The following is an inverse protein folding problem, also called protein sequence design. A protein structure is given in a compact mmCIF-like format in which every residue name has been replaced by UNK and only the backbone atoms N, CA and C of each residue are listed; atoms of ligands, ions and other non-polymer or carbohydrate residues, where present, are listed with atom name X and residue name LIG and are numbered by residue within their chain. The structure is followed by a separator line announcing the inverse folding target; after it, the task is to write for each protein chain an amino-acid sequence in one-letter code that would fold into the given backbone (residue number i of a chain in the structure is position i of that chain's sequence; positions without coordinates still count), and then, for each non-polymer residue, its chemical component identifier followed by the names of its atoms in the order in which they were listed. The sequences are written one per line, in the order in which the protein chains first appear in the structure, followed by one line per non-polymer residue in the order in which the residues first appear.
data_IF_853061061254
#
_entry.id   IF_853061061254
#
_cell.length_a   1.000
_cell.length_b   1.000
_cell.length_c   1.000
_cell.angle_alpha   90.00
_cell.angle_beta   90.00
_cell.angle_gamma   90.00
#
_symmetry.space_group_name_H-M   'P 1'
#
loop_
_entity.id
_entity.type
_entity.pdbx_description
1 polymer ?
#
# COMPACT_ATOMS: atom_id res chain seq x y z
N UNK A 1 -20.06 5.74 0.34
CA UNK A 1 -19.38 5.38 -0.70
C UNK A 1 -19.92 6.11 -2.11
N UNK A 2 -18.68 6.24 -2.90
CA UNK A 2 -18.79 6.97 -4.40
C UNK A 2 -18.35 6.12 -4.83
N UNK A 3 -18.76 5.69 -6.15
CA UNK A 3 -18.39 4.62 -7.26
C UNK A 3 -17.97 5.39 -8.53
N UNK A 4 -16.98 5.33 -8.68
CA UNK A 4 -16.52 5.94 -10.56
C UNK A 4 -16.26 4.89 -11.02
N UNK A 5 -16.81 5.03 -12.28
CA UNK A 5 -16.65 3.68 -13.10
C UNK A 5 -15.26 4.53 -14.16
N UNK A 6 -14.49 3.80 -14.76
CA UNK A 6 -13.49 4.56 -15.54
C UNK A 6 -13.60 3.70 -16.77
N UNK A 7 -13.23 3.88 -17.96
CA UNK A 7 -13.04 3.40 -19.45
C UNK A 7 -11.70 2.22 -19.26
N UNK A 8 -10.72 2.86 -18.72
CA UNK A 8 -9.25 2.03 -18.96
C UNK A 8 -8.27 2.68 -17.29
N UNK A 9 -7.20 1.85 -17.36
CA UNK A 9 -6.23 2.38 -15.65
C UNK A 9 -5.85 3.48 -15.78
N UNK A 10 -5.75 3.92 -17.29
CA UNK A 10 -4.81 5.31 -16.83
C UNK A 10 -6.11 6.61 -16.58
N UNK A 11 -7.31 6.09 -17.17
CA UNK A 11 -8.59 7.32 -16.50
C UNK A 11 -8.44 7.17 -14.88
N UNK A 12 -8.69 5.12 -14.12
CA UNK A 12 -8.64 4.98 -12.89
C UNK A 12 -7.50 5.90 -12.11
N UNK A 13 -6.27 5.76 -12.84
CA UNK A 13 -5.19 6.18 -12.05
C UNK A 13 -5.32 7.33 -12.03
N UNK A 14 -5.69 8.42 -13.12
CA UNK A 14 -5.75 9.82 -13.19
C UNK A 14 -7.16 10.57 -12.07
N UNK A 15 -8.28 9.57 -11.62
CA UNK A 15 -9.15 10.26 -11.15
C UNK A 15 -9.25 9.47 -9.57
N UNK A 16 -8.05 8.83 -9.45
CA UNK A 16 -7.48 8.32 -8.23
C UNK A 16 -6.27 9.34 -7.61
N UNK A 17 -5.55 10.01 -8.65
CA UNK A 17 -4.58 11.53 -8.30
C UNK A 17 -5.42 12.54 -7.85
N UNK A 18 -6.47 12.71 -8.86
CA UNK A 18 -7.65 13.94 -8.04
C UNK A 18 -7.91 14.07 -7.14
N UNK A 19 -8.27 12.97 -6.45
CA UNK A 19 -8.61 12.54 -5.19
C UNK A 19 -6.90 12.92 -4.47
N UNK A 20 -6.31 12.24 -4.38
CA UNK A 20 -5.18 12.57 -3.67
C UNK A 20 -4.42 13.67 -3.92
N UNK A 21 -4.29 14.79 -5.41
CA UNK A 21 -4.39 16.42 -5.18
C UNK A 21 -5.08 17.12 -4.47
N UNK A 22 -6.59 16.78 -4.51
CA UNK A 22 -7.10 17.48 -2.95
C UNK A 22 -6.66 17.81 -1.59
N UNK A 23 -5.97 16.44 -1.44
CA UNK A 23 -5.56 16.55 -0.16
C UNK A 23 -4.18 16.90 -0.10
N UNK A 24 -3.25 16.65 -1.24
CA UNK A 24 -1.80 17.24 -1.05
C UNK A 24 -1.93 19.10 -1.12
N UNK A 25 -3.23 19.11 -2.15
CA UNK A 25 -3.07 20.86 -2.00
C UNK A 25 -3.35 21.60 -0.58
N UNK A 26 -4.50 20.76 0.05
CA UNK A 26 -4.97 21.30 1.26
C UNK A 26 -4.14 20.67 2.59
N UNK A 27 -3.12 20.02 2.58
CA UNK A 27 -2.68 19.48 3.26
C UNK A 27 -1.09 19.45 3.43
N UNK A 28 -0.06 19.81 3.58
CA UNK A 28 1.55 19.64 3.10
C UNK A 28 2.09 18.48 3.85
N UNK A 29 1.51 18.38 4.84
CA UNK A 29 2.05 17.50 6.21
C UNK A 29 1.21 16.21 6.20
N UNK A 30 0.30 15.91 5.17
CA UNK A 30 -0.49 14.67 5.00
C UNK A 30 0.30 13.56 5.29
N UNK A 31 -0.39 12.53 6.14
CA UNK A 31 -0.09 11.26 6.20
C UNK A 31 -0.98 10.45 4.94
N UNK A 32 -0.27 9.84 4.55
CA UNK A 32 -0.78 8.96 3.06
C UNK A 32 -0.44 7.32 3.49
N UNK A 33 -1.88 6.86 3.86
CA UNK A 33 -1.35 4.73 3.22
C UNK A 33 -1.44 4.46 1.99
N UNK A 34 -0.17 3.88 1.42
CA UNK A 34 0.06 3.32 0.15
C UNK A 34 0.22 2.04 0.32
N UNK A 35 0.40 1.61 -1.11
CA UNK A 35 -0.36 -0.03 -1.25
C UNK A 35 0.58 -0.20 -2.40
N UNK A 36 1.35 -1.80 -2.35
CA UNK A 36 1.87 -2.24 -3.22
C UNK A 36 1.08 -2.84 -4.62
N UNK A 37 1.69 -3.54 -5.60
CA UNK A 37 1.30 -4.39 -6.31
C UNK A 37 0.99 -3.29 -7.98
N UNK A 38 0.24 -3.88 -8.69
CA UNK A 38 -0.17 -3.14 -10.29
C UNK A 38 -1.22 -1.87 -10.28
N UNK A 39 -1.98 -2.57 -9.49
CA UNK A 39 -3.03 -1.05 -9.33
C UNK A 39 -2.74 0.27 -8.75
N UNK A 40 -1.86 0.52 -7.72
CA UNK A 40 -1.46 2.03 -7.48
C UNK A 40 -0.05 2.77 -8.62
N UNK A 41 0.45 1.94 -9.02
CA UNK A 41 1.51 2.58 -9.88
C UNK A 41 1.21 3.21 -10.99
N UNK A 42 -0.16 3.74 -11.35
CA UNK A 42 -0.47 4.72 -12.50
C UNK A 42 -0.69 6.06 -11.52
N UNK A 43 -1.20 5.83 -10.29
CA UNK A 43 -1.74 6.91 -9.55
C UNK A 43 0.19 7.56 -9.24
N UNK A 44 1.10 6.22 -8.36
CA UNK A 44 2.26 6.83 -8.22
C UNK A 44 3.15 7.49 -9.51
N UNK A 45 2.90 7.08 -10.87
CA UNK A 45 3.47 8.33 -12.16
C UNK A 45 2.79 9.58 -12.04
N UNK A 46 1.23 9.58 -11.59
CA UNK A 46 0.63 10.52 -11.38
C UNK A 46 1.36 11.76 -10.22
N UNK A 47 1.50 11.46 -9.20
CA UNK A 47 2.47 11.74 -7.77
C UNK A 47 3.59 12.21 -8.68
N UNK A 48 4.80 11.67 -9.29
CA UNK A 48 5.95 11.72 -9.83
C UNK A 48 5.90 13.17 -10.59
N UNK A 49 4.94 13.08 -11.23
CA UNK A 49 4.43 14.21 -12.76
C UNK A 49 4.37 15.52 -11.88
N UNK A 50 3.37 15.28 -10.91
CA UNK A 50 2.93 16.19 -9.89
C UNK A 50 4.22 16.87 -8.85
N UNK A 51 5.09 16.09 -8.95
CA UNK A 51 6.62 16.64 -8.40
C UNK A 51 7.22 16.74 -9.19
N UNK A 52 6.73 16.93 -10.48
CA UNK A 52 8.01 17.66 -11.70
C UNK A 52 7.71 18.88 -12.18
N UNK A 53 6.04 18.91 -11.74
CA UNK A 53 5.18 20.00 -11.98
C UNK A 53 5.68 21.00 -10.68
N UNK A 54 6.49 20.39 -9.65
CA UNK A 54 7.22 21.97 -8.51
C UNK A 54 6.08 21.56 -7.25
N UNK A 55 5.18 20.09 -7.32
CA UNK A 55 4.71 20.01 -5.92
C UNK A 55 6.24 19.44 -5.02
N UNK A 56 6.10 19.61 -3.56
CA UNK A 56 7.12 18.89 -2.65
C UNK A 56 6.21 18.35 -2.13
N UNK A 57 7.45 17.08 -1.68
CA UNK A 57 6.18 16.07 -0.72
C UNK A 57 7.69 15.42 0.28
N UNK A 58 8.42 16.41 0.43
CA UNK A 58 9.38 16.51 1.97
C UNK A 58 8.79 16.76 3.21
N UNK A 59 7.63 17.04 3.55
CA UNK A 59 6.77 17.14 4.88
C UNK A 59 5.56 15.77 4.71
N UNK A 60 5.03 15.10 3.40
CA UNK A 60 4.61 14.16 3.65
C UNK A 60 4.79 13.12 4.37
N UNK A 61 3.89 12.26 5.01
CA UNK A 61 4.74 11.21 5.72
C UNK A 61 3.46 9.75 4.90
N UNK A 62 4.44 8.45 4.81
CA UNK A 62 3.76 7.56 4.24
C UNK A 62 4.13 6.15 4.82
N UNK A 63 2.89 5.02 4.98
CA UNK A 63 3.00 4.05 5.72
C UNK A 63 1.81 2.80 4.79
N UNK A 64 2.78 2.09 4.61
CA UNK A 64 2.09 0.70 3.59
C UNK A 64 1.67 -0.27 4.52
N UNK A 65 0.91 -0.52 3.27
CA UNK A 65 -0.18 -1.91 3.91
C UNK A 65 0.67 -2.95 4.72
N UNK A 66 1.55 -3.48 3.60
CA UNK A 66 2.06 -4.80 3.85
C UNK A 66 4.08 -4.92 3.77
N UNK A 67 4.20 -6.48 3.92
CA UNK A 67 5.62 -6.58 3.54
C UNK A 67 5.52 -7.85 4.14
N UNK A 68 6.40 -8.55 3.46
CA UNK A 68 6.53 -10.24 3.28
C UNK A 68 7.75 -10.43 4.82
N UNK A 69 7.25 -11.40 5.57
CA UNK A 69 7.76 -12.02 6.62
C UNK A 69 9.28 -12.43 5.92
N UNK A 70 10.43 -11.74 6.64
CA UNK A 70 11.71 -12.36 6.54
C UNK A 70 12.73 -11.51 5.15
N UNK A 71 11.54 -11.14 4.79
CA UNK A 71 12.38 -10.05 3.32
C UNK A 71 13.46 -9.69 3.44
N UNK A 72 14.39 -9.75 2.96
CA UNK A 72 15.27 -8.42 3.00
C UNK A 72 14.88 -7.29 2.79
N UNK A 73 15.20 -5.98 2.89
CA UNK A 73 14.91 -4.66 2.70
C UNK A 73 14.77 -3.88 1.08
N UNK A 74 16.42 -4.96 1.21
CA UNK A 74 17.23 -5.11 -0.48
C UNK A 74 16.98 -5.44 -1.28
N UNK A 75 15.94 -6.66 -1.10
CA UNK A 75 15.60 -7.87 -2.12
C UNK A 75 14.78 -7.34 -2.78
N UNK A 76 14.16 -7.56 -4.54
CA UNK A 76 13.76 -6.87 -5.21
C UNK A 76 12.72 -6.67 -5.17
N UNK A 77 12.21 -8.34 -4.12
CA UNK A 77 11.13 -8.31 -4.60
C UNK A 77 10.54 -7.94 -3.01
N UNK A 78 11.09 -7.11 -2.09
CA UNK A 78 10.48 -6.58 -0.76
C UNK A 78 9.36 -5.40 -1.46
N UNK A 79 8.50 -4.84 -0.57
CA UNK A 79 7.23 -3.83 -0.90
C UNK A 79 8.41 -2.73 -0.64
N UNK A 80 9.46 -2.93 0.59
CA UNK A 80 10.04 -1.46 0.55
C UNK A 80 11.18 -1.19 -0.73
N UNK A 81 11.35 -2.11 -1.58
CA UNK A 81 11.95 -1.84 -2.65
C UNK A 81 11.16 -1.36 -3.83
N UNK A 82 9.90 -1.86 -4.09
CA UNK A 82 9.10 -1.96 -4.65
C UNK A 82 8.24 -0.57 -4.83
N UNK A 83 8.18 0.74 -3.48
CA UNK A 83 7.99 2.06 -3.38
C UNK A 83 8.68 2.56 -3.70
N UNK A 84 10.22 1.91 -3.25
CA UNK A 84 11.77 2.43 -3.85
C UNK A 84 11.57 2.71 -5.37
N UNK A 85 11.58 2.08 -5.68
CA UNK A 85 11.60 1.89 -7.34
C UNK A 85 10.21 2.47 -8.08
N UNK A 86 8.89 2.30 -7.27
CA UNK A 86 8.04 3.09 -8.07
C UNK A 86 7.61 4.71 -7.97
N UNK A 87 7.88 5.17 -6.37
CA UNK A 87 7.85 6.08 -6.13
C UNK A 87 8.56 7.19 -5.41
N UNK A 88 9.58 6.60 -4.45
CA UNK A 88 10.25 7.33 -3.66
C UNK A 88 11.82 8.00 -4.26
N UNK A 89 12.25 7.25 -4.93
CA UNK A 89 13.29 7.65 -5.65
C UNK A 89 13.05 8.49 -6.90
N UNK A 90 11.85 9.40 -7.53
CA UNK A 90 11.44 10.12 -7.95
C UNK A 90 10.75 11.51 -7.58
N UNK A 91 10.79 11.31 -6.27
CA UNK A 91 9.86 12.17 -5.46
C UNK A 91 10.68 12.56 -4.44
N UNK A 92 10.55 14.04 -3.99
CA UNK A 92 11.61 13.93 -2.57
C UNK A 92 10.87 14.22 -1.05
N UNK A 93 10.18 12.94 -1.08
CA UNK A 93 9.75 12.56 0.28
C UNK A 93 11.27 12.65 1.11
N UNK A 94 10.88 12.60 2.46
CA UNK A 94 11.97 12.04 3.09
C UNK A 94 12.09 10.74 3.51
N UNK A 95 12.92 9.90 3.59
CA UNK A 95 12.58 8.34 3.37
C UNK A 95 12.50 7.94 4.70
N UNK A 96 12.97 9.11 5.68
CA UNK A 96 12.65 8.91 7.45
C UNK A 96 11.39 9.00 8.21
N UNK A 97 10.82 9.68 6.23
CA UNK A 97 8.95 9.54 6.75
C UNK A 97 8.46 8.42 5.87
N UNK A 98 9.11 7.45 5.26
CA UNK A 98 8.22 6.13 4.82
C UNK A 98 8.21 5.29 5.66
N UNK A 99 7.34 4.62 5.82
CA UNK A 99 7.06 3.63 6.82
C UNK A 99 6.68 2.50 6.08
N UNK A 100 7.62 0.94 6.07
CA UNK A 100 6.69 -0.29 5.39
C UNK A 100 7.13 -1.44 6.66
N UNK A 101 6.17 -1.89 6.89
CA UNK A 101 6.13 -2.82 8.32
C UNK A 101 7.36 -3.77 8.12
N UNK A 102 7.82 -3.97 9.10
CA UNK A 102 8.89 -5.16 8.55
C UNK A 102 8.93 -5.82 10.29
N UNK A 103 9.37 -7.16 10.08
CA UNK A 103 9.46 -8.09 11.29
C UNK A 103 8.78 -9.33 11.10
N UNK A 104 8.35 -10.35 11.96
CA UNK A 104 8.37 -11.38 12.00
C UNK A 104 7.54 -11.55 13.34
N UNK A 105 7.34 -11.24 14.20
CA UNK A 105 6.99 -11.60 15.59
C UNK A 105 5.21 -10.59 15.42
N UNK A 106 4.77 -10.97 16.92
CA UNK A 106 3.82 -10.12 17.41
C UNK A 106 4.36 -8.75 18.15
N UNK A 107 5.35 -8.94 18.41
CA UNK A 107 6.03 -7.15 18.75
C UNK A 107 6.07 -6.30 17.67
N UNK A 108 6.63 -6.64 16.50
CA UNK A 108 7.09 -6.32 15.73
C UNK A 108 5.45 -5.40 14.97
N UNK A 109 4.53 -6.39 14.82
CA UNK A 109 3.23 -6.02 14.57
C UNK A 109 2.60 -4.65 15.78
N UNK A 110 2.73 -4.95 16.73
CA UNK A 110 2.32 -4.31 17.96
C UNK A 110 3.37 -3.10 17.57
N UNK A 111 4.71 -2.79 17.30
CA UNK A 111 5.42 -1.24 16.80
C UNK A 111 4.88 -0.93 15.80
N UNK A 112 4.38 -1.70 14.78
CA UNK A 112 3.62 -0.89 14.06
C UNK A 112 2.93 -0.31 14.09
N UNK A 113 1.65 -0.93 14.85
CA UNK A 113 0.49 -0.02 14.72
C UNK A 113 0.22 0.69 16.23
N UNK A 114 1.49 0.43 17.03
CA UNK A 114 2.05 2.09 18.33
C UNK A 114 2.17 3.12 17.30
N UNK A 115 3.01 3.22 16.43
CA UNK A 115 3.61 3.79 15.43
C UNK A 115 2.32 4.92 14.62
N UNK A 116 1.13 3.66 13.80
CA UNK A 116 0.31 4.35 13.33
C UNK A 116 -0.64 4.97 14.46
N UNK A 117 -0.62 4.67 15.51
CA UNK A 117 -1.34 5.05 16.58
C UNK A 117 -1.00 6.65 16.96
N UNK A 118 0.08 7.25 16.32
CA UNK A 118 0.70 8.52 16.77
C UNK A 118 0.42 9.24 15.69
N UNK A 119 -0.22 9.05 14.61
CA UNK A 119 -0.59 9.60 13.62
C UNK A 119 -2.19 9.28 13.12
N UNK A 120 -3.07 10.09 12.18
CA UNK A 120 -4.10 9.54 11.32
C UNK A 120 -3.50 10.02 9.98
N UNK A 121 -3.85 8.72 9.34
CA UNK A 121 -3.84 8.39 7.72
C UNK A 121 -4.47 9.29 7.08
N UNK A 122 -4.42 10.37 6.38
CA UNK A 122 -5.59 11.31 5.89
C UNK A 122 -6.32 10.91 5.02
N UNK A 123 -5.17 9.87 3.75
CA UNK A 123 -5.63 8.88 2.71
C UNK A 123 -5.56 7.41 2.68
N UNK A 124 -6.17 6.86 2.88
CA UNK A 124 -5.42 5.53 2.33
C UNK A 124 -5.86 4.88 0.64
N UNK A 125 -4.74 4.48 0.13
CA UNK A 125 -5.01 3.94 -0.99
C UNK A 125 -5.12 2.72 -1.36
N UNK A 126 -6.06 1.33 -1.40
CA UNK A 126 -6.42 0.18 -1.30
C UNK A 126 -6.18 -0.21 -2.71
N UNK A 127 -5.56 -1.55 -2.78
CA UNK A 127 -6.24 -2.71 -4.13
C UNK A 127 -7.16 -3.44 -3.57
N UNK A 128 -8.03 -3.85 -4.65
CA UNK A 128 -8.89 -5.25 -4.27
C UNK A 128 -8.86 -6.28 -4.56
N UNK A 129 -7.89 -7.51 -4.26
CA UNK A 129 -7.96 -9.04 -4.71
C UNK A 129 -9.58 -9.23 -5.48
N UNK A 130 -9.12 -10.54 -6.27
CA UNK A 130 -10.08 -11.34 -7.23
C UNK A 130 -11.02 -11.63 -6.15
N UNK A 131 -10.61 -12.47 -4.66
CA UNK A 131 -11.69 -12.78 -3.69
C UNK A 131 -12.21 -11.45 -2.72
N UNK A 132 -12.00 -10.37 -3.09
CA UNK A 132 -12.38 -9.43 -2.17
C UNK A 132 -11.34 -8.87 -1.26
N UNK A 133 -9.84 -9.34 -1.20
CA UNK A 133 -9.20 -9.42 0.18
C UNK A 133 -8.60 -7.47 0.19
N UNK A 134 -8.29 -7.09 0.89
CA UNK A 134 -7.29 -5.95 0.95
C UNK A 134 -6.04 -6.21 1.95
N UNK A 135 -5.07 -5.56 1.49
CA UNK A 135 -4.13 -6.18 1.98
C UNK A 135 -3.65 -7.70 1.58
N UNK A 136 -3.39 -8.26 2.60
CA UNK A 136 -3.22 -10.11 2.80
C UNK A 136 -4.30 -10.15 3.76
N UNK A 137 -5.74 -9.10 4.04
CA UNK A 137 -6.72 -9.51 4.69
C UNK A 137 -7.47 -10.35 3.43
N UNK A 138 -7.48 -11.56 3.90
CA UNK A 138 -8.69 -12.77 3.31
C UNK A 138 -9.97 -12.21 3.50
N UNK A 139 -10.84 -12.79 2.92
CA UNK A 139 -12.76 -12.91 3.32
C UNK A 139 -12.21 -13.79 4.30
N UNK A 140 -13.32 -13.22 5.07
CA UNK A 140 -13.38 -13.92 6.66
C UNK A 140 -12.69 -13.22 7.78
N UNK A 141 -12.06 -12.17 7.81
CA UNK A 141 -10.51 -11.45 8.92
C UNK A 141 -11.59 -11.18 9.52
N UNK A 142 -11.50 -11.07 10.78
CA UNK A 142 -12.50 -9.85 11.69
C UNK A 142 -12.10 -8.10 11.07
N UNK A 143 -13.06 -7.54 11.38
CA UNK A 143 -13.09 -5.96 10.64
C UNK A 143 -12.31 -5.48 12.02
N UNK A 144 -12.33 -6.22 13.47
CA UNK A 144 -11.53 -5.41 14.33
C UNK A 144 -10.25 -5.81 14.23
N UNK A 145 -9.41 -6.42 13.86
CA UNK A 145 -8.44 -7.07 13.32
C UNK A 145 -7.40 -5.95 13.20
N UNK A 146 -6.19 -6.03 13.80
CA UNK A 146 -5.28 -4.61 13.73
C UNK A 146 -4.19 -5.37 13.29
N UNK A 147 -2.82 -5.09 13.14
CA UNK A 147 -1.90 -5.76 11.89
C UNK A 147 -1.25 -6.73 12.66
N UNK A 148 -1.43 -7.49 11.96
CA UNK A 148 -0.86 -9.34 12.08
C UNK A 148 -0.03 -9.87 11.10
N UNK A 149 0.33 -10.83 11.80
CA UNK A 149 0.96 -11.56 10.71
C UNK A 149 -0.17 -12.71 9.95
N UNK A 150 -0.09 -13.19 8.76
CA UNK A 150 -1.21 -13.74 8.15
C UNK A 150 0.10 -15.06 7.38
N UNK A 151 -0.39 -16.16 7.68
CA UNK A 151 -0.01 -16.96 6.49
C UNK A 151 -0.66 -17.12 5.21
N UNK A 152 0.20 -16.82 4.15
CA UNK A 152 -0.06 -16.49 2.82
C UNK A 152 -1.32 -17.51 1.91
N UNK A 153 -2.01 -17.70 1.40
CA UNK A 153 -2.58 -18.80 0.73
C UNK A 153 -2.36 -19.49 0.03
N UNK A 154 -2.30 -20.95 -0.47
CA UNK A 154 -1.28 -21.53 -1.69
C UNK A 154 -1.77 -20.70 -2.99
N UNK A 155 -3.20 -20.11 -2.96
CA UNK A 155 -3.49 -19.22 -4.41
C UNK A 155 -2.99 -17.74 -4.37
N UNK A 156 -2.77 -17.29 -3.46
CA UNK A 156 -1.73 -15.86 -3.24
C UNK A 156 -0.51 -16.38 -3.98
N UNK A 157 0.14 -17.29 -2.68
CA UNK A 157 1.30 -17.48 -3.31
C UNK A 157 1.86 -18.15 -4.91
N UNK A 158 1.02 -18.70 -5.48
CA UNK A 158 0.80 -19.09 -7.14
C UNK A 158 0.77 -17.71 -7.91
N UNK A 159 -0.03 -16.93 -7.11
CA UNK A 159 -0.13 -15.79 -7.94
C UNK A 159 0.29 -14.28 -7.91
N UNK A 160 1.44 -14.58 -6.80
CA UNK A 160 2.82 -14.10 -6.56
C UNK A 160 3.89 -14.72 -7.17
N UNK A 161 4.13 -15.78 -7.24
CA UNK A 161 4.91 -16.93 -8.31
C UNK A 161 5.92 -16.48 -9.27
N UNK A 162 5.26 -14.97 -9.80
CA UNK A 162 5.25 -14.56 -11.65
C UNK A 162 6.68 -13.34 -10.90
N UNK A 163 6.76 -12.93 -10.03
CA UNK A 163 7.59 -11.86 -9.44
C UNK A 163 8.48 -12.95 -8.75
N UNK A 164 8.90 -13.95 -8.09
CA UNK A 164 9.59 -14.76 -7.63
C UNK A 164 9.97 -16.04 -8.89
N UNK A 165 10.24 -16.02 -10.46
CA UNK A 165 11.22 -16.33 -11.17
C UNK A 165 10.17 -17.66 -11.56
N UNK A 166 9.19 -17.49 -11.31
CA UNK A 166 7.68 -18.28 -11.30
C UNK A 166 7.95 -19.64 -10.40
N UNK A 167 8.57 -19.28 -9.09
CA UNK A 167 8.84 -20.14 -8.25
C UNK A 167 8.04 -19.94 -7.21
N UNK A 168 7.27 -20.59 -6.56
CA UNK A 168 6.08 -21.06 -5.25
C UNK A 168 6.93 -21.24 -4.24
N UNK A 169 7.80 -21.74 -4.38
CA UNK A 169 8.84 -21.71 -3.19
C UNK A 169 9.75 -20.86 -2.68
N UNK A 170 9.88 -19.90 -3.84
CA UNK A 170 10.75 -19.14 -3.78
C UNK A 170 9.89 -17.52 -2.73
N UNK A 171 8.67 -17.75 -2.85
CA UNK A 171 7.26 -16.71 -2.42
C UNK A 171 7.26 -16.95 -0.89
N UNK A 172 7.44 -15.90 -0.19
CA UNK A 172 6.97 -15.99 1.67
C UNK A 172 6.27 -17.02 1.86
N UNK A 173 5.91 -17.17 2.99
CA UNK A 173 4.79 -18.31 3.56
C UNK A 173 4.35 -17.17 4.13
N UNK A 174 4.46 -16.05 4.65
CA UNK A 174 3.82 -14.97 5.41
C UNK A 174 3.98 -13.68 5.31
N UNK A 175 3.33 -12.99 5.32
CA UNK A 175 3.57 -11.55 5.40
C UNK A 175 2.93 -10.80 6.75
N UNK A 176 3.07 -9.89 7.12
CA UNK A 176 3.14 -8.71 8.19
C UNK A 176 1.58 -7.89 7.49
N UNK A 177 0.52 -7.57 8.03
CA UNK A 177 -0.28 -6.49 6.75
C UNK A 177 -1.09 -5.69 8.18
N UNK A 178 -1.59 -4.65 7.24
CA UNK A 178 -2.50 -3.55 8.62
C UNK A 178 -3.57 -4.94 8.34
N UNK A 179 -4.36 -4.47 9.53
CA UNK A 179 -5.71 -5.56 9.82
C UNK A 179 -6.91 -4.37 9.21
N UNK A 180 -7.91 -4.98 8.94
CA UNK A 180 -9.10 -4.18 8.57
C UNK A 180 -9.47 -2.98 9.69
N UNK A 181 -9.23 -3.27 11.05
CA UNK A 181 -9.95 -2.08 12.25
C UNK A 181 -8.80 -1.17 11.77
N UNK A 182 -7.19 -1.19 11.78
CA UNK A 182 -6.29 -0.41 11.53
C UNK A 182 -6.97 0.49 10.09
N UNK A 183 -6.93 -0.40 9.04
CA UNK A 183 -7.16 0.39 7.67
C UNK A 183 -8.46 1.59 7.47
N UNK A 184 -9.35 0.92 8.47
CA UNK A 184 -10.96 1.60 8.53
C UNK A 184 -11.04 3.04 9.91
N UNK A 185 -9.51 2.79 10.13
CA UNK A 185 -9.29 4.67 11.58
C UNK A 185 -8.93 5.37 10.08
N UNK A 186 -8.55 5.00 8.75
CA UNK A 186 -8.08 6.30 8.14
C UNK A 186 -9.04 7.24 7.64
N UNK A 187 -9.60 8.28 7.45
CA UNK A 187 -10.44 9.01 7.45
C UNK A 187 -10.73 9.60 6.20
N UNK A 188 -10.38 9.14 5.28
CA UNK A 188 -10.62 8.70 3.86
C UNK A 188 -9.66 7.48 3.24
N UNK A 189 -10.53 6.66 2.63
CA UNK A 189 -10.04 5.18 1.74
C UNK A 189 -10.60 5.30 -0.21
N UNK A 190 -9.42 5.31 -0.85
CA UNK A 190 -9.52 5.38 -2.38
C UNK A 190 -9.12 3.49 -2.57
N UNK A 191 -10.52 3.09 -3.04
CA UNK A 191 -10.30 1.48 -3.72
C UNK A 191 -10.25 1.56 -5.11
N UNK A 192 -9.35 0.85 -5.58
CA UNK A 192 -8.77 0.81 -6.88
C UNK A 192 -8.76 -0.34 -7.75
N UNK A 193 -9.45 -1.20 -8.24
CA UNK A 193 -9.65 -2.12 -8.68
C UNK A 193 -10.10 -2.52 -10.64
N UNK A 194 -9.92 -3.56 -11.21
CA UNK A 194 -10.36 -4.09 -12.70
C UNK A 194 -11.53 -5.23 -12.25
N UNK A 195 -12.61 -4.68 -12.53
CA UNK A 195 -13.55 -5.70 -12.65
C UNK A 195 -13.58 -6.20 -13.85
N UNK A 196 -13.16 -7.75 -13.80
CA UNK A 196 -13.23 -8.56 -15.16
C UNK A 196 -14.80 -8.56 -14.85
N UNK A 197 -15.31 -8.22 -16.02
CA UNK A 197 -16.62 -9.37 -16.60
C UNK A 197 -16.95 -10.82 -16.84
#
# INVERSE_FOLDING_TARGET
MKVIVCENYDEMSAKAFGVMKELLDAKKDAVLGLATGSSPVGLYKEMIQYHKDGYSYKDIKSYNLDEYVGIDRKDPQSYYTFMYENLFKDIDIDLNNTHVPYGNTEADCKAYEDALSEVSIDLQVLGIGQNGHIGFNEPGTPFEELTHIVDLTENTREANARFFDNDINKVPTQAITMGIGTIMKSKKSIISGKWRK
#
